data_IF_887652694610
#
_entry.id   IF_887652694610
#
_cell.length_a   1.000
_cell.length_b   1.000
_cell.length_c   1.000
_cell.angle_alpha   90.00
_cell.angle_beta   90.00
_cell.angle_gamma   90.00
#
_symmetry.space_group_name_H-M   'P 1'
#
loop_
_entity.id
_entity.type
_entity.pdbx_description
1 polymer ?
#
# COMPACT_ATOMS: atom_id res chain seq x y z
N UNK A 1 -11.77 -34.77 12.80
CA UNK A 1 -11.68 -34.27 13.70
C UNK A 1 -11.12 -33.16 11.91
N UNK A 2 -12.29 -32.00 12.36
CA UNK A 2 -12.37 -30.66 11.65
C UNK A 2 -11.48 -30.19 12.13
N UNK A 3 -10.62 -29.59 11.05
CA UNK A 3 -9.47 -28.63 10.86
C UNK A 3 -10.24 -27.48 11.06
N UNK A 4 -10.25 -26.77 11.93
CA UNK A 4 -10.51 -24.91 11.97
C UNK A 4 -9.67 -24.49 11.19
N UNK A 5 -10.06 -24.27 9.73
CA UNK A 5 -9.67 -23.25 9.09
C UNK A 5 -9.18 -22.12 9.64
N UNK A 6 -8.18 -22.08 9.68
CA UNK A 6 -7.19 -20.53 10.16
C UNK A 6 -8.17 -19.24 9.82
N UNK A 7 -8.85 -18.79 10.66
CA UNK A 7 -10.21 -17.86 10.52
C UNK A 7 -9.37 -16.35 9.40
N UNK A 8 -9.61 -16.03 8.45
CA UNK A 8 -8.94 -15.39 7.39
C UNK A 8 -9.29 -13.69 7.90
N UNK A 9 -8.53 -13.35 8.74
CA UNK A 9 -8.61 -12.25 9.63
C UNK A 9 -9.12 -10.49 8.64
N UNK A 10 -10.35 -10.06 8.99
CA UNK A 10 -10.04 -8.69 8.22
C UNK A 10 -11.83 -8.97 7.76
N UNK A 11 -12.18 -7.56 7.10
CA UNK A 11 -13.74 -7.48 6.90
C UNK A 11 -14.26 -7.68 5.34
N UNK A 12 -14.68 -8.73 4.86
CA UNK A 12 -15.16 -8.74 3.71
C UNK A 12 -16.08 -7.85 3.50
N UNK A 13 -15.84 -7.44 1.82
CA UNK A 13 -17.11 -6.45 1.88
C UNK A 13 -17.43 -7.29 0.14
N UNK A 14 -18.72 -6.97 -0.32
CA UNK A 14 -19.91 -7.37 -1.12
C UNK A 14 -19.71 -8.55 -1.25
N UNK A 15 -19.58 -9.84 -2.12
CA UNK A 15 -19.53 -10.90 -2.12
C UNK A 15 -18.40 -11.55 -2.66
N UNK A 16 -17.30 -11.14 -2.28
CA UNK A 16 -15.81 -11.48 -2.36
C UNK A 16 -16.08 -12.98 -1.13
N UNK A 17 -15.19 -14.16 -0.73
CA UNK A 17 -14.96 -15.31 -0.27
C UNK A 17 -14.61 -14.56 0.88
N UNK A 18 -13.09 -13.80 0.56
CA UNK A 18 -12.56 -13.25 1.38
C UNK A 18 -12.08 -11.73 1.59
N UNK A 19 -11.68 -10.93 2.28
CA UNK A 19 -11.35 -9.78 2.89
C UNK A 19 -10.43 -9.11 1.16
N UNK A 20 -10.72 -8.52 0.43
CA UNK A 20 -9.46 -7.77 -1.06
C UNK A 20 -8.93 -6.76 -0.53
N UNK A 21 -7.44 -6.85 -0.99
CA UNK A 21 -6.65 -5.32 -0.46
C UNK A 21 -6.11 -5.33 -1.81
N UNK A 22 -5.10 -3.90 -2.04
CA UNK A 22 -4.35 -3.75 -2.89
C UNK A 22 -2.56 -3.77 -2.66
N UNK A 23 -1.59 -4.55 -3.41
CA UNK A 23 -0.71 -4.29 -3.60
C UNK A 23 -0.04 -3.61 -4.89
N UNK A 24 0.38 -2.51 -4.39
CA UNK A 24 0.86 -1.71 -5.85
C UNK A 24 2.66 -1.36 -5.22
N UNK A 25 2.75 -1.63 -6.63
CA UNK A 25 4.35 -1.28 -7.48
C UNK A 25 4.97 0.05 -7.42
N UNK A 26 3.80 0.63 -7.94
CA UNK A 26 3.94 2.52 -8.39
C UNK A 26 4.10 2.29 -9.90
N UNK A 27 3.83 1.28 -10.44
CA UNK A 27 4.29 1.14 -11.88
C UNK A 27 4.16 2.23 -13.02
N UNK A 28 5.21 2.49 -13.34
CA UNK A 28 5.54 3.37 -14.36
C UNK A 28 5.48 2.82 -15.49
N UNK A 29 4.22 2.91 -16.26
CA UNK A 29 4.24 2.88 -17.54
C UNK A 29 4.62 3.20 -19.14
N UNK A 30 5.03 3.05 -19.80
CA UNK A 30 5.77 2.85 -21.38
C UNK A 30 5.13 4.34 -21.59
N UNK A 31 6.22 5.76 -21.67
CA UNK A 31 5.80 6.69 -22.03
C UNK A 31 5.35 7.42 -21.13
N UNK A 32 4.71 7.06 -19.57
CA UNK A 32 5.13 7.68 -18.38
C UNK A 32 5.68 7.94 -17.85
N UNK A 33 5.37 9.10 -16.71
CA UNK A 33 6.88 9.60 -15.59
C UNK A 33 6.35 9.01 -14.14
N UNK A 34 6.97 9.05 -13.45
CA UNK A 34 6.95 8.72 -11.83
C UNK A 34 5.66 9.12 -11.58
N UNK A 35 5.84 10.55 -11.72
CA UNK A 35 4.76 11.72 -11.34
C UNK A 35 3.02 11.07 -11.33
N UNK A 36 3.01 10.66 -12.86
CA UNK A 36 2.01 10.19 -14.00
C UNK A 36 1.36 8.92 -12.67
N UNK A 37 2.63 7.84 -12.51
CA UNK A 37 2.71 6.85 -11.74
C UNK A 37 2.12 7.16 -10.62
N UNK A 38 2.58 7.95 -9.71
CA UNK A 38 1.70 8.44 -7.91
C UNK A 38 0.87 9.39 -8.28
N UNK A 39 0.20 9.44 -9.31
CA UNK A 39 -1.31 10.12 -9.64
C UNK A 39 -2.11 9.28 -9.95
N UNK A 40 -1.51 8.04 -10.62
CA UNK A 40 -2.58 6.89 -10.92
C UNK A 40 -2.85 6.09 -9.40
N UNK A 41 -1.82 5.79 -8.69
CA UNK A 41 -1.27 5.17 -7.46
C UNK A 41 -3.19 5.69 -6.44
N UNK A 42 -2.80 7.16 -6.51
CA UNK A 42 -4.04 8.00 -5.39
C UNK A 42 -5.49 7.39 -6.35
N UNK A 43 -5.76 7.32 -7.57
CA UNK A 43 -7.16 7.19 -8.51
C UNK A 43 -7.39 5.66 -7.61
N UNK A 44 -6.44 5.01 -8.05
CA UNK A 44 -6.37 3.22 -7.23
C UNK A 44 -6.73 3.16 -6.36
N UNK A 45 -5.96 3.82 -4.79
CA UNK A 45 -6.31 3.88 -3.36
C UNK A 45 -7.47 4.39 -3.39
N UNK A 46 -7.91 5.77 -3.90
CA UNK A 46 -9.45 6.26 -3.87
C UNK A 46 -10.91 4.99 -4.34
N UNK A 47 -10.05 4.60 -5.46
CA UNK A 47 -10.75 3.63 -5.75
C UNK A 47 -11.29 2.35 -5.10
N UNK A 48 -10.53 2.22 -4.76
CA UNK A 48 -10.23 0.96 -3.65
C UNK A 48 -11.20 0.92 -2.25
N UNK A 49 -10.48 2.24 -1.60
CA UNK A 49 -11.69 2.76 -0.71
C UNK A 49 -12.99 2.43 -1.35
N UNK A 50 -13.24 3.14 -2.53
CA UNK A 50 -14.67 3.48 -2.53
C UNK A 50 -15.77 2.11 -2.47
N UNK A 51 -14.64 0.85 -2.86
CA UNK A 51 -15.26 -0.14 -3.38
C UNK A 51 -15.13 -1.07 -2.19
N UNK A 52 -14.16 -0.93 -1.16
CA UNK A 52 -14.43 -1.25 0.34
C UNK A 52 -13.06 -2.45 0.44
N UNK A 53 -11.75 -2.80 -0.28
CA UNK A 53 -10.91 -2.70 -0.03
C UNK A 53 -10.24 -2.34 1.40
N UNK A 54 -9.97 -3.66 2.10
CA UNK A 54 -9.40 -3.92 2.95
C UNK A 54 -8.34 -2.86 3.23
N UNK A 55 -7.19 -3.12 2.75
CA UNK A 55 -5.65 -2.03 2.75
C UNK A 55 -5.19 -1.54 1.59
N UNK A 56 -4.72 -0.96 1.24
CA UNK A 56 -3.70 -0.60 -0.12
C UNK A 56 -2.45 -0.95 0.95
N UNK A 57 -1.06 -1.41 0.07
CA UNK A 57 -0.22 -1.84 0.22
C UNK A 57 0.96 -1.21 -0.69
N UNK A 58 1.87 -0.30 0.03
CA UNK A 58 3.25 0.10 -1.22
C UNK A 58 4.63 -1.03 -1.33
N UNK A 59 4.69 -0.98 -2.15
CA UNK A 59 5.97 -2.13 -2.35
C UNK A 59 7.60 -1.25 -2.16
N UNK A 60 8.48 -1.41 -1.62
CA UNK A 60 9.83 -1.12 -1.83
C UNK A 60 10.39 -1.38 -2.79
N UNK A 61 11.02 -0.47 -3.93
CA UNK A 61 12.03 -0.99 -4.75
C UNK A 61 13.16 0.25 -5.28
N UNK A 62 14.49 -0.57 -5.72
CA UNK A 62 15.24 0.60 -6.14
C UNK A 62 16.01 0.37 -7.38
N UNK A 63 16.44 1.06 -7.88
CA UNK A 63 17.07 1.23 -9.29
C UNK A 63 16.24 0.13 -10.58
N UNK A 64 14.96 0.57 -10.36
CA UNK A 64 13.90 -0.59 -11.50
C UNK A 64 13.44 0.89 -11.98
N UNK A 65 13.43 1.37 -12.98
CA UNK A 65 13.10 2.67 -13.45
C UNK A 65 11.18 2.72 -13.78
N UNK A 66 10.84 1.03 -14.08
CA UNK A 66 9.36 0.97 -14.44
C UNK A 66 8.95 0.86 -13.08
N UNK A 67 9.23 1.20 -12.06
CA UNK A 67 8.74 1.66 -10.47
C UNK A 67 9.24 2.63 -9.80
N UNK A 68 8.06 3.53 -9.48
CA UNK A 68 8.54 4.43 -8.38
C UNK A 68 8.38 4.61 -6.76
N UNK A 69 8.46 3.25 -6.43
CA UNK A 69 8.21 2.82 -4.84
C UNK A 69 9.26 2.76 -4.26
N UNK A 70 10.37 3.61 -4.52
CA UNK A 70 11.61 3.91 -3.49
C UNK A 70 11.60 4.19 -2.12
N UNK A 71 10.51 4.81 -1.78
CA UNK A 71 10.12 5.22 -0.48
C UNK A 71 8.95 4.95 -0.14
N UNK A 72 8.50 3.95 0.69
CA UNK A 72 6.97 3.87 0.74
C UNK A 72 6.46 4.49 1.91
N UNK A 73 7.12 5.41 2.84
CA UNK A 73 6.82 6.17 3.93
C UNK A 73 6.39 7.19 3.54
N UNK A 74 7.27 8.10 2.51
CA UNK A 74 6.90 9.47 1.50
C UNK A 74 5.28 8.71 0.45
N UNK A 75 5.85 7.63 0.08
CA UNK A 75 4.38 7.39 -0.84
C UNK A 75 3.32 7.69 0.21
N UNK A 76 3.42 6.61 1.46
CA UNK A 76 2.15 6.58 2.32
C UNK A 76 1.32 8.12 2.59
N UNK A 77 2.47 8.96 2.81
CA UNK A 77 2.15 10.07 3.11
C UNK A 77 1.17 10.82 2.04
N UNK A 78 1.68 10.56 1.09
CA UNK A 78 1.01 11.12 -0.13
C UNK A 78 -0.27 10.55 -0.08
N UNK A 79 -0.31 9.20 -0.01
CA UNK A 79 -1.49 8.57 -0.52
C UNK A 79 -2.89 8.84 0.79
N UNK A 80 -2.17 8.84 2.07
CA UNK A 80 -2.84 9.60 3.46
C UNK A 80 -3.64 10.90 3.38
N UNK A 81 -3.52 11.42 2.62
CA UNK A 81 -3.45 12.94 2.10
C UNK A 81 -4.69 12.87 1.08
N UNK A 82 -4.85 12.03 0.72
CA UNK A 82 -5.59 11.82 -0.81
C UNK A 82 -6.64 10.23 -0.32
N UNK A 83 -7.29 10.04 0.86
CA UNK A 83 -8.11 8.72 1.12
C UNK A 83 -7.88 9.21 2.50
N UNK A 84 -9.71 8.99 3.70
CA UNK A 84 -9.88 8.89 4.24
C UNK A 84 -10.23 7.75 5.41
N UNK A 85 -10.17 6.76 4.92
CA UNK A 85 -10.64 5.67 5.51
C UNK A 85 -10.34 4.44 5.28
N UNK A 86 -9.48 3.82 4.09
CA UNK A 86 -8.77 2.84 3.81
C UNK A 86 -7.75 2.78 4.51
N UNK A 87 -7.38 1.33 5.26
CA UNK A 87 -6.08 1.19 5.63
C UNK A 87 -4.28 1.14 4.89
N UNK A 88 -3.52 2.57 5.09
CA UNK A 88 -2.66 2.77 4.02
C UNK A 88 -1.36 1.38 4.94
N UNK A 89 -0.74 0.93 3.91
CA UNK A 89 0.46 0.40 5.02
C UNK A 89 1.41 0.15 3.56
N UNK A 90 2.65 -0.59 4.24
CA UNK A 90 4.18 -1.15 3.17
C UNK A 90 4.00 -2.50 3.19
N UNK A 91 4.40 -2.96 2.10
CA UNK A 91 3.87 -4.58 1.81
C UNK A 91 5.30 -5.02 0.81
N UNK A 92 6.59 -4.62 1.33
CA UNK A 92 7.10 -4.41 2.55
C UNK A 92 8.01 -3.36 2.24
N UNK A 93 8.34 -2.77 3.36
CA UNK A 93 10.19 -2.22 3.79
C UNK A 93 10.89 -2.95 3.65
N UNK A 94 12.22 -2.81 3.04
CA UNK A 94 13.28 -3.49 3.16
C UNK A 94 13.88 -3.29 4.23
N UNK A 95 13.53 -3.65 5.45
CA UNK A 95 14.33 -3.41 6.49
C UNK A 95 15.56 -3.43 7.01
N UNK A 96 16.26 -4.36 6.30
CA UNK A 96 18.05 -5.03 6.19
C UNK A 96 18.25 -3.53 5.80
N UNK A 97 18.22 -2.85 5.07
CA UNK A 97 18.56 -1.13 4.54
C UNK A 97 18.48 -0.39 4.89
N UNK A 98 17.92 -0.46 6.12
CA UNK A 98 17.63 0.88 6.82
C UNK A 98 17.54 1.14 7.95
N UNK A 99 18.09 2.19 9.29
CA UNK A 99 17.67 1.83 10.35
C UNK A 99 16.70 1.21 10.28
N UNK A 100 16.39 0.75 11.52
CA UNK A 100 15.19 0.39 12.36
C UNK A 100 14.33 1.56 13.11
N UNK A 101 15.10 2.58 13.80
CA UNK A 101 14.71 3.59 14.35
C UNK A 101 13.88 4.62 13.73
N UNK A 102 14.56 4.95 12.32
CA UNK A 102 14.03 5.64 11.12
C UNK A 102 12.47 5.15 10.66
N UNK A 103 12.66 3.98 10.74
CA UNK A 103 11.66 3.28 9.92
C UNK A 103 10.41 3.14 10.76
N UNK A 104 10.80 3.26 12.53
CA UNK A 104 9.87 3.31 13.57
C UNK A 104 9.47 4.49 13.95
N UNK A 105 9.90 5.79 13.40
CA UNK A 105 9.77 6.86 14.00
C UNK A 105 8.71 7.42 12.51
N UNK A 106 9.28 6.82 11.32
CA UNK A 106 8.39 7.30 10.19
C UNK A 106 7.06 6.93 10.42
N UNK A 107 6.68 5.20 10.38
CA UNK A 107 5.80 4.71 10.36
C UNK A 107 4.41 5.17 11.71
N UNK A 108 5.37 5.71 13.17
CA UNK A 108 4.66 6.30 13.83
C UNK A 108 4.39 7.67 13.09
N UNK A 109 5.07 8.41 12.71
CA UNK A 109 4.31 9.71 12.99
C UNK A 109 3.74 9.26 11.36
N UNK A 110 3.46 8.51 10.63
CA UNK A 110 2.06 8.40 9.60
C UNK A 110 1.05 7.64 10.52
N UNK A 111 1.31 7.45 12.01
CA UNK A 111 0.03 7.33 12.72
C UNK A 111 -0.80 7.91 13.49
N UNK A 112 -0.14 8.94 13.68
CA UNK A 112 0.05 10.15 14.52
C UNK A 112 -1.26 10.96 13.86
#
# INVERSE_FOLDING_TARGET
MTEQAEEIRGTVHGSAPVPLSVLDLVTVGAGHTASDALATSVRIARLAEARGFERYWVAEHHSMPGVASSSPAVILAYLAARTERIRLGSGGVMLPNHAPLVIAEQFGTLEA
#
